data_IF_647704218683
#
_entry.id   IF_647704218683
#
_cell.length_a   1.000
_cell.length_b   1.000
_cell.length_c   1.000
_cell.angle_alpha   90.00
_cell.angle_beta   90.00
_cell.angle_gamma   90.00
#
_symmetry.space_group_name_H-M   'P 1'
#
loop_
_entity.id
_entity.type
_entity.pdbx_description
1 polymer ?
#
# COMPACT_ATOMS: atom_id res chain seq x y z
N UNK A 1 23.21 -15.67 -4.15
CA UNK A 1 22.43 -15.99 -3.03
C UNK A 1 22.08 -14.18 -2.34
N UNK A 2 20.93 -13.97 -2.76
CA UNK A 2 20.46 -12.43 -2.34
C UNK A 2 18.92 -12.27 -2.81
N UNK A 3 18.06 -12.85 -1.73
CA UNK A 3 16.71 -12.51 -1.88
C UNK A 3 16.23 -13.36 -0.64
N UNK A 4 16.14 -12.29 0.71
CA UNK A 4 15.91 -12.43 1.67
C UNK A 4 14.51 -11.25 2.35
N UNK A 5 15.60 -10.45 2.18
CA UNK A 5 14.60 -8.86 2.66
C UNK A 5 14.10 -8.30 1.10
N UNK A 6 14.74 -8.27 -0.09
CA UNK A 6 14.17 -7.72 -1.54
C UNK A 6 12.76 -7.54 -1.77
N UNK A 7 12.13 -8.57 -1.42
CA UNK A 7 10.80 -8.77 -1.60
C UNK A 7 9.55 -8.65 -0.83
N UNK A 8 10.05 -8.40 0.65
CA UNK A 8 9.33 -7.90 1.39
C UNK A 8 8.70 -6.11 1.27
N UNK A 9 7.13 -6.20 1.55
CA UNK A 9 6.73 -4.97 2.00
C UNK A 9 7.52 -4.15 3.12
N UNK A 10 7.33 -3.02 2.67
CA UNK A 10 6.94 -1.99 4.29
C UNK A 10 6.81 -2.72 5.11
N UNK A 11 5.72 -2.99 5.36
CA UNK A 11 5.46 -3.12 6.22
C UNK A 11 6.19 -4.39 7.11
N UNK A 12 5.94 -5.39 6.03
CA UNK A 12 7.14 -6.49 6.57
C UNK A 12 8.02 -6.35 7.19
N UNK A 13 9.04 -5.42 6.40
CA UNK A 13 10.27 -4.68 7.07
C UNK A 13 10.60 -4.16 7.91
N UNK A 14 9.27 -3.61 8.71
CA UNK A 14 8.64 -2.39 10.02
C UNK A 14 8.78 -4.03 11.07
N UNK A 15 8.37 -4.40 10.85
CA UNK A 15 8.29 -5.80 11.63
C UNK A 15 9.26 -6.64 11.93
N UNK A 16 10.04 -6.96 11.29
CA UNK A 16 11.30 -7.18 11.41
C UNK A 16 12.44 -6.34 11.50
N UNK A 17 12.30 -5.05 11.66
CA UNK A 17 12.84 -4.41 12.65
C UNK A 17 13.97 -3.86 11.15
N UNK A 18 13.71 -4.26 10.14
CA UNK A 18 14.76 -4.03 8.61
C UNK A 18 14.69 -2.37 8.82
N UNK A 19 13.55 -1.46 9.29
CA UNK A 19 13.42 -0.14 8.77
C UNK A 19 13.54 0.48 10.28
N UNK A 20 14.38 1.24 10.09
CA UNK A 20 14.18 2.62 11.28
C UNK A 20 12.53 3.46 11.60
N UNK A 21 12.36 3.19 13.20
CA UNK A 21 10.87 4.52 12.49
C UNK A 21 10.95 5.55 12.05
N UNK A 22 12.35 6.11 11.96
CA UNK A 22 12.04 7.65 11.18
C UNK A 22 11.92 7.52 9.78
N UNK A 23 12.03 5.90 8.93
CA UNK A 23 11.55 5.45 8.19
C UNK A 23 10.38 5.73 7.28
N UNK A 24 9.64 5.61 8.60
CA UNK A 24 8.30 5.47 8.87
C UNK A 24 7.22 6.73 9.00
N UNK A 25 6.95 7.21 8.32
CA UNK A 25 6.39 8.68 8.58
C UNK A 25 4.44 8.24 8.84
N UNK A 26 4.58 8.64 10.09
CA UNK A 26 3.41 8.12 10.92
C UNK A 26 2.06 9.75 10.71
N UNK A 27 1.36 9.34 9.33
CA UNK A 27 0.66 10.42 9.04
C UNK A 27 -0.71 10.82 9.73
N UNK A 28 -0.99 11.65 10.42
CA UNK A 28 -2.03 12.06 11.57
C UNK A 28 -3.06 13.02 11.42
N UNK A 29 -2.24 13.79 9.74
CA UNK A 29 -2.68 15.17 9.61
C UNK A 29 -2.97 15.43 8.02
N UNK A 30 -3.94 15.87 7.52
CA UNK A 30 -3.63 16.30 5.71
C UNK A 30 -2.21 16.92 5.29
N UNK A 31 -1.97 16.67 4.41
CA UNK A 31 -0.80 16.83 4.00
C UNK A 31 -0.10 16.51 2.67
N UNK A 32 0.80 17.04 2.46
CA UNK A 32 2.11 16.30 1.49
C UNK A 32 3.01 15.76 1.83
N UNK A 33 2.77 14.37 1.33
CA UNK A 33 4.08 13.50 2.01
C UNK A 33 5.08 13.09 0.86
N UNK A 34 6.72 12.61 0.96
CA UNK A 34 7.69 12.47 0.05
C UNK A 34 8.17 11.15 0.72
N UNK A 35 7.63 10.22 -0.70
CA UNK A 35 8.40 8.47 -0.03
C UNK A 35 9.49 8.09 -0.83
N UNK A 36 10.54 7.49 -0.58
CA UNK A 36 11.69 7.26 -1.10
C UNK A 36 10.95 5.85 -1.36
N UNK A 37 11.54 5.39 -2.47
CA UNK A 37 11.69 3.82 -2.80
C UNK A 37 12.26 2.86 -1.97
N UNK A 38 11.72 2.07 -1.82
CA UNK A 38 11.63 0.52 -0.69
C UNK A 38 13.00 0.03 -0.58
N UNK A 39 13.51 -0.30 -2.28
CA UNK A 39 14.73 -0.66 -2.29
C UNK A 39 15.90 -0.27 -2.21
N UNK A 40 15.88 1.43 -2.20
CA UNK A 40 16.98 1.86 -1.83
C UNK A 40 17.49 2.12 -0.35
N UNK A 41 19.07 1.92 -0.27
CA UNK A 41 19.77 1.96 1.41
C UNK A 41 19.67 3.38 1.91
N UNK A 42 18.87 4.41 1.64
CA UNK A 42 19.06 5.54 2.47
C UNK A 42 18.24 5.71 3.30
N UNK A 43 18.14 6.78 4.40
CA UNK A 43 17.68 7.11 5.53
C UNK A 43 16.27 7.54 5.49
N UNK A 44 16.16 8.23 4.19
CA UNK A 44 14.57 8.52 3.93
C UNK A 44 13.48 7.86 3.54
N UNK A 45 12.58 8.63 4.40
CA UNK A 45 11.06 8.18 3.90
C UNK A 45 10.72 6.72 3.52
N UNK A 46 10.32 5.53 3.65
CA UNK A 46 10.18 4.46 2.92
C UNK A 46 8.93 3.85 2.86
N UNK A 47 8.13 4.63 3.56
CA UNK A 47 6.37 4.68 3.67
C UNK A 47 5.72 5.41 4.43
N UNK A 48 4.72 6.16 4.47
CA UNK A 48 2.92 6.53 5.10
C UNK A 48 2.50 5.52 5.74
N UNK A 49 2.41 5.58 7.19
CA UNK A 49 1.67 5.16 7.56
C UNK A 49 0.59 5.84 8.35
N UNK A 50 -0.70 5.41 7.77
CA UNK A 50 -2.14 6.04 8.22
C UNK A 50 -3.13 5.17 9.22
N UNK A 51 -2.87 6.05 10.24
CA UNK A 51 -3.96 5.03 10.92
C UNK A 51 -5.51 5.06 10.46
N UNK A 52 -5.69 3.58 10.39
CA UNK A 52 -7.77 3.88 10.36
C UNK A 52 -8.39 3.31 11.45
N UNK A 53 -8.61 4.60 12.17
CA UNK A 53 -9.51 4.24 13.21
C UNK A 53 -10.99 3.50 13.08
N UNK A 54 -11.02 2.94 13.67
CA UNK A 54 -12.04 1.80 13.37
C UNK A 54 -12.59 1.34 14.66
N UNK A 55 -13.79 1.84 15.15
CA UNK A 55 -14.53 1.71 16.28
C UNK A 55 -15.31 0.65 16.42
N UNK A 56 -14.92 -0.58 16.92
CA UNK A 56 -15.45 -1.11 16.82
C UNK A 56 -16.39 -1.37 18.02
N UNK A 57 -17.95 -2.15 17.82
CA UNK A 57 -19.46 -1.79 18.36
C UNK A 57 -19.22 -3.32 19.25
N UNK A 58 -17.80 -3.98 19.74
CA UNK A 58 -17.65 -4.95 20.52
C UNK A 58 -16.74 -5.07 21.07
N UNK A 59 -16.28 -3.66 21.36
CA UNK A 59 -14.90 -2.52 22.45
C UNK A 59 -13.72 -3.37 22.17
N UNK A 60 -13.36 -3.79 21.26
CA UNK A 60 -11.87 -4.41 20.39
C UNK A 60 -11.78 -3.44 19.73
N UNK A 61 -11.37 -1.86 19.73
CA UNK A 61 -10.50 -1.48 18.84
C UNK A 61 -9.78 -2.15 17.96
N UNK A 62 -9.78 -2.09 16.70
CA UNK A 62 -8.68 -2.81 15.86
C UNK A 62 -7.97 -1.79 15.37
N UNK A 63 -6.41 -1.87 15.52
CA UNK A 63 -5.41 -0.81 14.82
C UNK A 63 -5.11 -1.45 13.68
N UNK A 64 -6.30 -0.42 12.63
CA UNK A 64 -5.72 -0.67 11.10
C UNK A 64 -5.24 0.22 10.56
N UNK A 65 -4.16 0.49 9.52
CA UNK A 65 -3.37 0.97 8.99
C UNK A 65 -3.06 0.95 7.56
N UNK A 66 -3.43 1.93 6.71
CA UNK A 66 -2.95 1.92 5.50
C UNK A 66 -1.38 2.56 5.48
N UNK A 67 -0.83 1.30 4.79
CA UNK A 67 0.74 1.68 4.33
C UNK A 67 1.04 2.25 3.14
N UNK A 68 1.80 3.24 2.68
CA UNK A 68 2.02 3.39 1.11
C UNK A 68 3.35 3.52 1.17
N UNK A 69 3.76 2.41 -0.02
CA UNK A 69 5.08 2.35 -0.37
C UNK A 69 5.00 2.79 -1.77
N UNK A 70 6.33 2.88 -2.28
CA UNK A 70 7.00 3.32 -3.71
C UNK A 70 7.75 1.77 -4.41
N UNK A 71 7.72 1.46 -5.26
CA UNK A 71 8.51 0.61 -5.83
C UNK A 71 9.03 0.82 -7.36
N UNK A 72 9.94 0.68 -7.52
CA UNK A 72 10.76 1.46 -9.01
C UNK A 72 10.01 0.47 -9.86
N UNK A 73 10.30 0.40 -10.97
CA UNK A 73 10.16 -1.20 -11.57
C UNK A 73 11.55 -1.42 -12.43
N UNK A 74 12.32 -1.16 -11.49
CA UNK A 74 13.43 -1.74 -12.19
C UNK A 74 13.81 -3.54 -12.33
N UNK A 75 14.68 -4.04 -13.19
CA UNK A 75 15.28 -5.21 -12.89
C UNK A 75 14.06 -6.49 -12.99
N UNK A 76 13.79 -7.26 -11.51
CA UNK A 76 12.79 -8.45 -12.42
C UNK A 76 11.24 -7.45 -11.86
N UNK A 77 11.08 -6.50 -11.11
CA UNK A 77 9.94 -5.63 -11.08
C UNK A 77 9.31 -5.19 -12.45
N UNK A 78 10.37 -5.18 -13.25
CA UNK A 78 9.66 -5.01 -14.84
C UNK A 78 9.51 -6.27 -15.67
N UNK A 79 9.52 -7.45 -15.41
CA UNK A 79 9.33 -8.81 -15.77
C UNK A 79 8.23 -9.52 -14.97
N UNK A 80 7.98 -9.04 -13.59
CA UNK A 80 6.02 -9.43 -13.30
C UNK A 80 5.47 -8.96 -14.55
N UNK A 81 5.37 -8.28 -15.71
CA UNK A 81 4.78 -8.42 -16.66
C UNK A 81 4.33 -9.48 -17.47
N UNK A 82 5.66 -10.31 -17.04
CA UNK A 82 5.99 -11.47 -18.48
C UNK A 82 6.08 -12.99 -17.76
N UNK A 83 6.32 -13.10 -16.75
CA UNK A 83 6.17 -14.71 -15.82
C UNK A 83 5.29 -14.95 -15.34
N UNK A 84 3.96 -15.81 -15.65
CA UNK A 84 3.32 -16.89 -15.53
C UNK A 84 3.16 -16.86 -13.86
N UNK A 85 3.41 -16.33 -12.82
CA UNK A 85 2.59 -16.44 -11.56
C UNK A 85 1.69 -15.47 -11.34
N UNK A 86 1.02 -14.50 -11.77
CA UNK A 86 0.24 -13.39 -11.88
C UNK A 86 -1.11 -13.41 -12.80
N UNK A 87 -1.06 -15.04 -13.49
CA UNK A 87 -2.51 -15.13 -15.21
C UNK A 87 -3.41 -14.31 -14.11
N UNK A 88 -3.97 -13.81 -13.00
CA UNK A 88 -5.00 -12.99 -12.58
C UNK A 88 -4.70 -11.22 -12.31
N UNK A 89 -3.29 -10.96 -12.95
CA UNK A 89 -2.85 -9.47 -12.95
C UNK A 89 -2.67 -9.78 -14.68
N UNK A 90 -3.24 -10.54 -15.72
CA UNK A 90 -3.16 -10.35 -16.99
C UNK A 90 -4.00 -9.61 -17.88
N UNK A 91 -3.77 -8.59 -17.67
CA UNK A 91 -4.65 -8.13 -19.18
C UNK A 91 -3.99 -6.01 -19.90
N UNK A 92 -2.97 -6.04 -18.70
CA UNK A 92 -2.52 -4.89 -19.73
C UNK A 92 -0.83 -4.76 -19.04
N UNK A 93 0.05 -4.30 -19.72
CA UNK A 93 1.17 -3.77 -19.71
C UNK A 93 1.40 -3.05 -18.16
N UNK A 94 0.83 -3.69 -17.00
CA UNK A 94 0.66 -2.52 -16.36
C UNK A 94 1.89 -1.95 -15.27
N UNK A 95 1.77 -0.57 -15.93
CA UNK A 95 2.52 0.65 -15.80
C UNK A 95 2.79 0.52 -13.82
N UNK A 96 3.47 -0.22 -13.11
CA UNK A 96 3.76 -0.22 -11.63
C UNK A 96 4.15 0.82 -11.04
N UNK A 97 4.64 1.92 -11.98
CA UNK A 97 5.22 3.24 -11.45
C UNK A 97 3.99 4.23 -11.04
N UNK A 98 4.12 3.97 -9.59
CA UNK A 98 3.34 4.66 -8.72
C UNK A 98 3.28 4.68 -7.17
N UNK A 99 2.04 4.84 -6.69
CA UNK A 99 1.66 4.28 -5.32
C UNK A 99 1.21 3.12 -4.73
N UNK A 100 1.78 2.26 -4.21
CA UNK A 100 0.97 1.00 -3.78
C UNK A 100 0.65 0.78 -2.18
N UNK A 101 -0.61 0.86 -1.88
CA UNK A 101 -1.71 0.97 -0.77
C UNK A 101 -2.01 -0.12 -0.41
N UNK A 102 -1.52 -0.49 1.07
CA UNK A 102 -1.64 -1.63 2.05
C UNK A 102 -2.49 -1.59 3.21
N UNK A 103 -3.66 -2.22 3.01
CA UNK A 103 -4.28 -2.42 3.76
C UNK A 103 -3.76 -3.26 5.05
N UNK A 104 -3.32 -2.80 6.15
CA UNK A 104 -2.51 -3.81 7.36
C UNK A 104 -3.14 -3.93 8.50
N UNK A 105 -3.05 -4.88 9.11
CA UNK A 105 -4.20 -5.42 10.42
C UNK A 105 -2.98 -6.28 11.36
N UNK A 106 -2.30 -5.56 12.24
CA UNK A 106 -0.91 -6.00 12.76
C UNK A 106 -1.68 -7.12 13.68
N UNK A 107 -3.05 -7.46 13.93
CA UNK A 107 -3.66 -8.61 15.21
C UNK A 107 -4.20 -9.44 14.27
N UNK A 108 -3.91 -10.03 13.16
CA UNK A 108 -3.36 -10.84 11.98
C UNK A 108 -4.53 -11.58 11.91
N UNK A 109 -5.47 -10.51 11.33
CA UNK A 109 -7.30 -10.91 10.67
C UNK A 109 -7.91 -10.03 10.18
N UNK A 110 -7.68 -10.07 8.75
CA UNK A 110 -8.49 -9.08 7.89
C UNK A 110 -10.13 -9.54 8.01
N UNK A 111 -11.06 -9.60 9.09
CA UNK A 111 -12.41 -9.80 9.33
C UNK A 111 -13.20 -8.96 8.55
N UNK A 112 -12.94 -7.91 7.76
CA UNK A 112 -13.42 -6.90 6.79
C UNK A 112 -14.34 -7.12 5.56
N UNK A 113 -13.69 -8.57 5.04
CA UNK A 113 -13.69 -8.96 4.25
C UNK A 113 -14.70 -10.14 4.49
N UNK A 114 -16.21 -10.17 3.91
CA UNK A 114 -17.00 -11.46 4.57
C UNK A 114 -16.76 -12.50 2.82
N UNK A 115 -16.56 -13.76 3.85
CA UNK A 115 -15.94 -14.78 3.15
C UNK A 115 -14.61 -15.03 2.94
N UNK A 116 -13.63 -14.10 3.37
CA UNK A 116 -11.84 -14.86 3.48
C UNK A 116 -11.70 -14.95 5.15
N UNK A 117 -11.40 -16.26 5.05
CA UNK A 117 -10.32 -16.40 6.39
C UNK A 117 -8.83 -16.91 6.17
N UNK A 118 -8.38 -16.24 6.04
CA UNK A 118 -7.16 -15.92 5.33
C UNK A 118 -6.29 -15.32 7.15
N UNK A 119 -5.09 -15.74 7.14
CA UNK A 119 -4.33 -15.21 8.56
C UNK A 119 -3.46 -14.31 8.08
N UNK A 120 -3.33 -13.85 6.93
CA UNK A 120 -2.49 -12.67 6.61
C UNK A 120 -2.98 -11.60 6.86
N UNK A 121 -1.74 -10.55 7.89
CA UNK A 121 -1.56 -9.20 8.36
C UNK A 121 -1.50 -8.65 7.29
N UNK A 122 -1.88 -8.44 6.00
CA UNK A 122 -1.48 -7.33 5.34
C UNK A 122 -2.23 -7.70 3.75
N UNK A 123 -2.80 -6.51 3.03
CA UNK A 123 -3.56 -7.24 1.97
C UNK A 123 -2.76 -5.71 1.02
N UNK A 124 -2.56 -6.06 -0.39
CA UNK A 124 -2.34 -5.05 -1.18
C UNK A 124 -3.98 -4.66 -1.73
N UNK A 125 -3.71 -3.13 -1.81
CA UNK A 125 -5.71 -2.90 -2.46
C UNK A 125 -5.57 -2.57 -3.75
N UNK A 126 -6.67 -2.20 -4.45
CA UNK A 126 -7.03 -2.58 -5.91
C UNK A 126 -6.74 -0.92 -5.89
N UNK A 127 -6.40 0.00 -6.58
CA UNK A 127 -6.47 0.96 -7.15
C UNK A 127 -7.43 1.62 -8.09
N UNK A 128 -7.88 0.81 -8.93
CA UNK A 128 -8.53 1.14 -10.11
C UNK A 128 -9.32 2.26 -10.05
N UNK A 129 -9.49 3.27 -10.53
CA UNK A 129 -10.93 4.23 -10.68
C UNK A 129 -11.72 4.16 -9.88
N UNK A 130 -12.20 2.90 -10.16
CA UNK A 130 -13.62 2.43 -9.93
C UNK A 130 -13.83 1.20 -8.42
N UNK A 131 -12.56 1.08 -7.82
CA UNK A 131 -12.35 0.64 -6.19
C UNK A 131 -13.01 1.29 -5.35
N UNK A 132 -14.06 0.80 -4.98
CA UNK A 132 -14.49 1.78 -3.71
C UNK A 132 -14.10 0.95 -2.53
N UNK A 133 -13.71 1.30 -1.73
CA UNK A 133 -13.20 0.73 0.03
C UNK A 133 -14.42 -0.52 0.60
N UNK A 134 -15.88 -0.40 -0.20
CA UNK A 134 -16.79 -1.38 -0.24
C UNK A 134 -17.27 -2.97 -0.89
N UNK A 135 -16.03 -2.72 -1.97
CA UNK A 135 -15.97 -3.24 -3.03
C UNK A 135 -15.29 -4.61 -2.69
N UNK A 136 -15.42 -5.99 -2.65
CA UNK A 136 -15.26 -6.87 -2.47
C UNK A 136 -13.19 -7.00 -3.33
N UNK A 137 -12.33 -6.61 -1.87
CA UNK A 137 -10.96 -6.21 -2.49
C UNK A 137 -9.92 -6.58 -3.47
N UNK A 138 -10.58 -8.00 -3.39
CA UNK A 138 -10.07 -9.07 -4.34
C UNK A 138 -10.82 -9.25 -5.97
N UNK A 139 -12.05 -9.07 -5.98
CA UNK A 139 -12.81 -9.22 -7.24
C UNK A 139 -12.07 -8.24 -8.28
N UNK A 140 -11.21 -7.17 -7.83
CA UNK A 140 -11.08 -6.74 -9.61
C UNK A 140 -9.32 -6.23 -8.91
N UNK A 141 -8.71 -6.92 -8.84
CA UNK A 141 -7.04 -6.47 -9.49
C UNK A 141 -6.60 -5.93 -10.44
N UNK A 142 -7.29 -5.11 -10.80
CA UNK A 142 -6.76 -4.80 -12.11
C UNK A 142 -5.92 -3.59 -11.85
N UNK A 143 -5.54 -2.53 -11.08
CA UNK A 143 -4.64 -1.84 -11.10
C UNK A 143 -4.55 -1.91 -9.42
N UNK A 144 -2.70 -2.28 -9.10
CA UNK A 144 -2.39 -2.46 -7.86
C UNK A 144 -1.89 -0.87 -7.75
N UNK A 145 -1.59 -0.06 -8.26
CA UNK A 145 -1.07 1.32 -8.17
C UNK A 145 -1.72 2.49 -8.70
N UNK A 146 -1.90 3.61 -7.71
CA UNK A 146 -2.19 4.64 -7.87
C UNK A 146 -1.12 5.76 -8.54
N UNK A 147 -1.47 6.12 -9.85
CA UNK A 147 -0.72 6.43 -10.38
C UNK A 147 -0.77 7.85 -10.52
N UNK A 148 -0.09 9.17 -11.13
CA UNK A 148 0.03 10.29 -11.32
C UNK A 148 -0.82 11.02 -11.77
N UNK A 149 -1.82 11.87 -10.80
CA UNK A 149 -3.04 12.56 -11.15
C UNK A 149 -4.49 11.45 -10.04
N UNK A 150 -4.38 10.29 -9.90
CA UNK A 150 -5.27 9.37 -9.70
C UNK A 150 -5.41 9.36 -8.18
N UNK A 151 -7.05 9.10 -7.59
CA UNK A 151 -7.08 9.53 -5.82
C UNK A 151 -8.12 8.39 -5.74
N UNK A 152 -7.66 7.38 -4.39
CA UNK A 152 -8.13 6.71 -3.66
C UNK A 152 -8.98 7.36 -2.61
N UNK A 153 -10.68 7.32 -2.32
CA UNK A 153 -11.41 7.39 -1.61
C UNK A 153 -11.84 6.46 -1.13
N UNK A 154 -11.03 6.66 0.55
CA UNK A 154 -12.35 5.89 1.63
C UNK A 154 -13.62 6.58 2.24
N UNK A 155 -14.85 6.93 1.48
CA UNK A 155 -16.03 7.60 2.41
C UNK A 155 -16.17 6.75 3.65
N UNK A 156 -15.99 5.72 4.23
CA UNK A 156 -16.63 5.22 5.55
C UNK A 156 -15.19 6.15 6.37
N UNK A 157 -13.98 6.01 6.22
CA UNK A 157 -12.84 6.84 7.14
C UNK A 157 -12.34 7.82 6.72
N UNK A 158 -13.33 8.73 5.71
CA UNK A 158 -12.94 10.17 5.36
C UNK A 158 -11.37 10.47 5.40
N UNK A 159 -11.28 9.74 4.39
CA UNK A 159 -9.67 9.72 3.68
C UNK A 159 -9.95 9.76 2.55
N UNK A 160 -8.52 10.71 1.86
CA UNK A 160 -8.71 10.05 0.43
C UNK A 160 -7.00 10.42 -0.04
N UNK A 161 -6.46 9.47 -0.66
CA UNK A 161 -4.90 9.36 -0.87
C UNK A 161 -4.75 9.91 -2.42
N UNK A 162 -4.07 10.81 -2.99
CA UNK A 162 -3.77 11.36 -4.44
C UNK A 162 -2.25 10.94 -4.82
N UNK A 163 -1.76 10.72 -5.65
CA UNK A 163 -0.22 10.71 -6.15
C UNK A 163 -0.20 11.87 -7.19
N UNK A 164 0.66 12.55 -6.63
CA UNK A 164 0.73 14.25 -6.92
C UNK A 164 2.30 14.17 -7.94
N UNK A 165 2.92 13.22 -7.91
CA UNK A 165 4.13 13.09 -9.16
C UNK A 165 4.88 11.92 -8.41
N UNK A 166 5.75 11.17 -9.55
CA UNK A 166 6.18 9.88 -10.02
C UNK A 166 7.77 10.49 -10.37
N UNK A 167 8.89 9.97 -9.53
CA UNK A 167 9.92 10.00 -10.12
C UNK A 167 10.93 9.01 -9.53
N UNK A 168 12.08 8.79 -10.76
CA UNK A 168 13.01 7.80 -10.34
C UNK A 168 13.80 7.84 -9.07
N UNK A 169 13.41 8.42 -8.03
CA UNK A 169 13.84 8.54 -6.59
C UNK A 169 13.34 9.32 -5.76
N UNK A 170 11.23 9.41 -5.69
CA UNK A 170 10.56 9.94 -5.00
C UNK A 170 9.38 9.72 -5.71
N UNK A 171 8.00 9.34 -4.61
CA UNK A 171 6.63 9.56 -5.20
C UNK A 171 6.18 10.34 -4.13
N UNK A 172 5.32 11.38 -4.50
CA UNK A 172 4.80 12.26 -3.67
C UNK A 172 3.18 12.21 -3.83
N UNK A 173 2.90 12.28 -2.12
CA UNK A 173 1.40 11.72 -2.31
C UNK A 173 1.08 12.62 -1.42
N UNK A 174 -0.37 13.11 -1.74
CA UNK A 174 -1.55 13.96 -0.79
C UNK A 174 -2.46 13.32 -0.21
N UNK A 175 -2.44 13.39 0.95
CA UNK A 175 -2.94 12.73 2.35
C UNK A 175 -4.26 13.74 2.42
N UNK A 176 -5.33 13.60 2.38
CA UNK A 176 -6.96 14.19 3.37
C UNK A 176 -7.50 13.69 3.92
N UNK A 177 -7.75 14.33 5.03
CA UNK A 177 -8.65 13.78 6.08
C UNK A 177 -10.05 14.58 6.27
N UNK A 178 -11.26 14.19 5.73
CA UNK A 178 -12.30 15.36 5.91
C UNK A 178 -13.66 14.84 6.17
#
# INVERSE_FOLDING_TARGET
MGSGLGGLSVYQKEKVGFLFDRQINNVKNSGIYTIEPRETNTLGVKAIKIPLREHSSDGNDKDFYYYIEYIRPIGADKILSSSGVLDRIQSTNADLNGAFVHLVNPNGLLYLIPGYQDYDDQAILDMSPHSNADMNIYENIKDVVLKTGQTFKDEKRKISIKTIDVKDDKLVVEVNFY
#
